data_IF_406978653112
#
_entry.id   IF_406978653112
#
_cell.length_a   1.000
_cell.length_b   1.000
_cell.length_c   1.000
_cell.angle_alpha   90.00
_cell.angle_beta   90.00
_cell.angle_gamma   90.00
#
_symmetry.space_group_name_H-M   'P 1'
#
loop_
_entity.id
_entity.type
_entity.pdbx_description
1 polymer ?
#
# COMPACT_ATOMS: atom_id res chain seq x y z
N UNK A 1 -11.28 13.28 -14.69
CA UNK A 1 -11.85 12.14 -15.93
C UNK A 1 -13.06 10.96 -14.94
N UNK A 2 -14.27 10.87 -15.14
CA UNK A 2 -15.32 10.01 -14.65
C UNK A 2 -15.18 8.64 -15.40
N UNK A 3 -14.55 7.39 -14.75
CA UNK A 3 -15.14 6.22 -15.39
C UNK A 3 -16.47 5.57 -14.47
N UNK A 4 -17.01 5.06 -15.10
CA UNK A 4 -17.81 4.16 -14.91
C UNK A 4 -17.83 3.08 -13.96
N UNK A 5 -16.66 2.26 -13.74
CA UNK A 5 -16.35 1.71 -13.05
C UNK A 5 -14.87 1.15 -13.27
N UNK A 6 -14.29 0.53 -11.91
CA UNK A 6 -12.83 0.31 -11.64
C UNK A 6 -12.62 -0.50 -12.51
N UNK A 7 -13.44 -1.81 -12.87
CA UNK A 7 -12.90 -2.54 -14.59
C UNK A 7 -12.82 -1.72 -15.70
N UNK A 8 -13.60 -0.64 -15.85
CA UNK A 8 -13.50 -0.05 -17.37
C UNK A 8 -12.45 0.77 -17.13
N UNK A 9 -12.34 1.55 -15.84
CA UNK A 9 -10.84 2.67 -16.03
C UNK A 9 -9.62 1.31 -15.77
N UNK A 10 -9.76 0.41 -15.24
CA UNK A 10 -8.79 -0.63 -15.58
C UNK A 10 -8.45 -1.41 -16.92
N UNK A 11 -9.31 -1.55 -17.78
CA UNK A 11 -9.11 -2.30 -19.36
C UNK A 11 -8.62 -0.76 -19.77
N UNK A 12 -9.15 0.23 -19.87
CA UNK A 12 -8.44 1.71 -20.56
C UNK A 12 -6.98 1.84 -20.28
N UNK A 13 -6.74 1.76 -18.82
CA UNK A 13 -5.24 1.35 -18.41
C UNK A 13 -4.32 0.46 -18.91
N UNK A 14 -5.02 -0.76 -19.17
CA UNK A 14 -4.32 -1.79 -19.26
C UNK A 14 -4.33 -2.21 -21.16
N UNK A 15 -4.91 -1.03 -22.19
CA UNK A 15 -4.66 -0.75 -23.61
C UNK A 15 -3.15 -0.05 -22.99
N UNK A 16 -3.39 1.45 -22.57
CA UNK A 16 -1.97 2.18 -22.54
C UNK A 16 -0.71 1.90 -22.16
N UNK A 17 -0.79 0.80 -21.28
CA UNK A 17 0.05 -0.10 -20.83
C UNK A 17 1.00 -1.23 -21.46
N UNK A 18 -0.14 -1.90 -22.67
CA UNK A 18 0.40 -2.84 -22.96
C UNK A 18 1.43 -2.85 -24.28
N UNK A 19 1.29 -1.68 -25.17
CA UNK A 19 2.38 -1.13 -25.87
C UNK A 19 3.79 -1.25 -25.70
N UNK A 20 3.99 -0.86 -24.23
CA UNK A 20 5.18 -0.75 -23.82
C UNK A 20 5.67 -1.88 -22.71
N UNK A 21 4.76 -2.67 -22.40
CA UNK A 21 5.48 -3.67 -21.46
C UNK A 21 5.02 -4.92 -21.87
N UNK A 22 4.15 -5.47 -23.12
CA UNK A 22 3.71 -6.53 -24.26
C UNK A 22 4.98 -7.80 -23.52
N UNK A 23 6.26 -7.21 -23.76
CA UNK A 23 7.51 -8.25 -23.92
C UNK A 23 8.24 -8.30 -23.08
N UNK A 24 7.85 -7.48 -21.93
CA UNK A 24 8.55 -7.55 -20.77
C UNK A 24 7.61 -8.56 -19.71
N UNK A 25 9.15 -8.76 -18.55
CA UNK A 25 8.44 -9.92 -17.63
C UNK A 25 7.94 -8.66 -16.48
N UNK A 26 6.96 -8.45 -16.45
CA UNK A 26 6.46 -7.96 -15.35
C UNK A 26 5.52 -8.74 -14.44
N UNK A 27 5.42 -7.85 -13.06
CA UNK A 27 4.46 -7.95 -12.27
C UNK A 27 4.21 -6.65 -11.97
N UNK A 28 2.00 -7.01 -11.79
CA UNK A 28 1.30 -5.87 -11.07
C UNK A 28 1.06 -5.76 -9.63
N UNK A 29 1.55 -4.72 -9.46
CA UNK A 29 1.41 -4.25 -7.96
C UNK A 29 0.63 -3.81 -7.61
N UNK A 30 -0.87 -4.09 -6.76
CA UNK A 30 -2.29 -3.39 -6.86
C UNK A 30 -2.12 -2.73 -5.16
N UNK A 31 -2.51 -0.99 -4.96
CA UNK A 31 -2.12 -0.76 -3.73
C UNK A 31 -4.19 -0.85 -3.30
N UNK A 32 -4.29 -1.51 -2.11
CA UNK A 32 -5.43 -1.84 -1.73
C UNK A 32 -6.48 -2.77 -2.45
N UNK A 33 -7.50 -2.61 -1.98
CA UNK A 33 -8.47 -3.82 -2.57
C UNK A 33 -9.17 -2.86 -3.95
N UNK A 34 -9.46 -1.84 -4.05
CA UNK A 34 -9.62 -1.22 -4.86
C UNK A 34 -8.83 -1.32 -6.41
N UNK A 35 -7.26 -1.26 -6.17
CA UNK A 35 -6.57 -1.47 -6.94
C UNK A 35 -6.35 -2.10 -7.66
N UNK A 36 -6.89 -3.23 -6.55
CA UNK A 36 -6.64 -5.10 -7.49
C UNK A 36 -7.89 -4.83 -8.37
N UNK A 37 -8.71 -4.50 -8.38
CA UNK A 37 -10.32 -4.29 -9.44
C UNK A 37 -9.49 -3.86 -10.83
N UNK A 38 -8.81 -2.79 -10.82
CA UNK A 38 -7.84 -2.21 -11.31
C UNK A 38 -6.55 -2.89 -12.07
N UNK A 39 -6.00 -3.67 -11.42
CA UNK A 39 -4.85 -4.09 -11.42
C UNK A 39 -5.34 -5.56 -12.29
N UNK A 40 -6.13 -6.43 -11.89
CA UNK A 40 -6.09 -7.51 -12.47
C UNK A 40 -6.78 -6.93 -14.00
N UNK A 41 -7.45 -6.58 -14.59
CA UNK A 41 -7.13 -5.94 -15.97
C UNK A 41 -6.08 -6.11 -16.50
N UNK A 42 -5.47 -5.23 -15.95
CA UNK A 42 -3.96 -5.06 -16.56
C UNK A 42 -2.98 -6.54 -16.83
N UNK A 43 -3.33 -7.30 -15.30
CA UNK A 43 -2.41 -8.39 -15.50
C UNK A 43 -2.87 -9.65 -16.17
N UNK A 44 -4.42 -9.24 -16.51
CA UNK A 44 -5.31 -10.58 -17.43
C UNK A 44 -4.42 -10.14 -18.77
N UNK A 45 -4.03 -8.93 -19.38
CA UNK A 45 -3.78 -8.57 -20.21
C UNK A 45 -2.60 -8.27 -20.46
N UNK A 46 -1.52 -8.40 -19.59
CA UNK A 46 -0.16 -8.40 -19.81
C UNK A 46 0.61 -9.83 -19.89
N UNK A 47 -0.50 -10.52 -19.39
CA UNK A 47 -0.47 -12.30 -18.55
C UNK A 47 0.84 -12.23 -17.81
N UNK A 48 0.95 -11.54 -16.69
CA UNK A 48 1.54 -11.39 -15.49
C UNK A 48 0.92 -12.08 -14.06
N UNK A 49 1.81 -11.83 -13.19
CA UNK A 49 1.54 -12.06 -11.99
C UNK A 49 0.45 -10.61 -11.39
N UNK A 50 -0.54 -10.70 -10.31
CA UNK A 50 -1.13 -9.56 -9.61
C UNK A 50 -0.92 -10.02 -8.18
N UNK A 51 -0.07 -9.13 -7.62
CA UNK A 51 -0.32 -8.90 -6.17
C UNK A 51 -0.51 -7.76 -5.73
N UNK A 52 -1.32 -8.04 -4.17
CA UNK A 52 -1.89 -6.91 -3.49
C UNK A 52 -1.07 -6.51 -2.27
N UNK A 53 -0.38 -5.05 -2.55
CA UNK A 53 0.83 -4.40 -1.54
C UNK A 53 -0.23 -3.90 -0.51
N UNK A 54 -0.26 -4.71 0.91
CA UNK A 54 -1.34 -3.83 1.84
C UNK A 54 0.00 -3.50 2.62
N UNK A 55 -0.54 -2.18 3.28
CA UNK A 55 0.42 -1.36 4.30
C UNK A 55 -0.57 -0.26 5.00
N UNK A 56 -0.22 -0.19 6.21
CA UNK A 56 -0.86 0.58 6.79
C UNK A 56 0.08 1.94 7.68
N UNK A 57 -0.09 3.00 7.70
CA UNK A 57 0.79 4.05 8.11
C UNK A 57 0.61 4.18 9.50
N UNK A 58 0.97 4.50 10.00
CA UNK A 58 1.43 5.03 11.54
C UNK A 58 1.19 6.21 11.80
N UNK A 59 -0.25 6.87 12.24
CA UNK A 59 0.48 8.61 12.64
C UNK A 59 0.70 9.31 13.58
N UNK A 60 1.19 10.23 13.56
CA UNK A 60 1.31 10.97 14.79
C UNK A 60 0.41 11.81 15.75
N UNK A 61 0.41 11.64 16.94
CA UNK A 61 -1.13 12.19 17.43
C UNK A 61 -0.79 13.20 17.65
N UNK A 62 -1.80 14.45 16.81
CA UNK A 62 -1.49 16.18 16.65
C UNK A 62 -0.89 16.31 15.66
N UNK A 63 -0.25 15.27 14.93
CA UNK A 63 0.37 15.82 13.70
C UNK A 63 -0.36 14.74 12.44
N UNK A 64 -0.85 15.64 11.12
CA UNK A 64 -1.10 14.98 9.90
C UNK A 64 0.17 14.31 9.32
N UNK A 65 0.73 13.83 10.27
CA UNK A 65 2.18 13.11 9.45
C UNK A 65 2.42 11.47 9.77
N UNK A 66 2.72 10.75 9.26
CA UNK A 66 2.80 9.63 9.57
C UNK A 66 4.88 8.98 9.68
N UNK A 67 4.66 8.71 11.05
CA UNK A 67 6.02 8.27 11.02
C UNK A 67 6.58 7.36 10.56
N UNK A 68 5.66 6.24 10.43
CA UNK A 68 5.73 5.13 9.48
C UNK A 68 5.03 4.01 8.81
N UNK A 69 5.47 2.91 8.26
CA UNK A 69 4.32 2.16 7.94
C UNK A 69 4.38 0.77 8.28
N UNK A 70 3.06 0.35 8.75
CA UNK A 70 3.22 -1.26 8.59
C UNK A 70 3.02 -1.76 7.06
N UNK A 71 4.04 -3.09 7.09
CA UNK A 71 3.72 -3.74 6.29
C UNK A 71 2.62 -5.21 6.29
N UNK A 72 2.29 -5.95 5.59
CA UNK A 72 1.81 -7.35 5.54
C UNK A 72 2.70 -8.22 6.23
N UNK A 73 4.03 -8.16 6.22
CA UNK A 73 4.74 -9.18 7.02
C UNK A 73 4.77 -8.74 8.54
N UNK A 74 4.36 -7.96 8.71
CA UNK A 74 4.46 -7.32 10.17
C UNK A 74 5.69 -6.31 10.21
N UNK A 75 6.38 -5.96 9.72
CA UNK A 75 7.63 -5.20 9.22
C UNK A 75 7.04 -3.77 9.74
N UNK A 76 7.82 -3.23 10.45
CA UNK A 76 7.24 -1.29 10.43
C UNK A 76 8.87 -0.63 9.90
N UNK A 77 8.47 0.19 8.65
CA UNK A 77 9.28 1.21 8.24
C UNK A 77 9.28 2.66 8.91
N UNK A 78 10.18 3.02 9.31
CA UNK A 78 9.95 4.50 9.74
C UNK A 78 9.98 5.37 8.33
N UNK A 79 9.79 6.38 8.67
CA UNK A 79 9.63 7.13 7.18
C UNK A 79 11.01 8.16 7.54
N UNK A 80 11.60 8.18 5.90
CA UNK A 80 12.58 8.66 6.06
C UNK A 80 12.94 10.08 5.96
N UNK A 81 11.68 11.00 5.85
CA UNK A 81 11.89 12.38 6.00
C UNK A 81 12.28 12.41 7.95
N UNK A 82 12.48 12.11 8.64
CA UNK A 82 12.51 11.85 9.82
C UNK A 82 13.61 11.44 10.39
N UNK A 83 14.96 12.81 11.21
CA UNK A 83 15.72 12.20 11.77
C UNK A 83 15.75 11.06 12.79
N UNK A 84 16.95 10.56 13.27
CA UNK A 84 16.97 9.24 13.77
C UNK A 84 16.78 9.86 15.16
N UNK A 85 17.11 11.11 15.37
CA UNK A 85 16.49 11.84 16.64
C UNK A 85 14.89 12.03 16.90
N UNK A 86 14.51 12.86 15.38
CA UNK A 86 13.30 12.78 15.56
C UNK A 86 12.39 11.53 16.42
N UNK A 87 13.14 10.46 15.50
CA UNK A 87 12.40 9.29 15.68
C UNK A 87 12.25 8.65 16.81
N UNK A 88 13.41 8.75 17.83
CA UNK A 88 13.97 8.44 18.80
C UNK A 88 13.09 9.37 19.98
N UNK A 89 12.24 10.59 19.64
CA UNK A 89 11.62 11.33 20.53
C UNK A 89 10.20 10.90 20.24
N UNK A 90 9.57 10.79 18.99
CA UNK A 90 8.33 10.14 19.11
C UNK A 90 8.48 8.62 19.64
N UNK A 91 8.99 7.97 19.87
CA UNK A 91 8.88 6.65 20.10
C UNK A 91 9.22 6.99 21.41
N UNK A 92 9.69 7.32 22.42
CA UNK A 92 9.99 7.49 23.51
C UNK A 92 8.58 8.65 24.14
N UNK A 93 7.92 9.30 23.36
CA UNK A 93 7.36 10.42 23.83
C UNK A 93 5.61 9.29 23.69
N UNK A 94 5.78 8.83 22.46
CA UNK A 94 4.31 8.16 21.98
C UNK A 94 4.18 6.66 22.07
N UNK A 95 5.53 5.76 22.72
CA UNK A 95 5.49 4.64 22.97
C UNK A 95 4.44 3.47 23.07
N UNK A 96 3.41 4.12 23.99
CA UNK A 96 2.14 3.02 24.09
C UNK A 96 1.05 3.32 22.73
N UNK A 97 1.10 4.53 22.56
CA UNK A 97 0.11 4.69 21.38
C UNK A 97 0.47 4.08 20.57
N UNK A 98 1.65 4.24 20.14
CA UNK A 98 2.77 3.61 18.28
C UNK A 98 2.44 2.51 18.99
N UNK A 99 2.46 1.50 19.96
CA UNK A 99 2.60 -0.07 20.01
C UNK A 99 0.99 -0.37 19.60
N UNK A 100 -0.01 0.32 20.30
CA UNK A 100 -1.19 -0.05 19.99
C UNK A 100 -1.49 0.00 18.75
N UNK A 101 -1.32 1.53 17.77
CA UNK A 101 -1.94 1.49 16.62
C UNK A 101 -1.08 0.46 15.80
N UNK A 102 0.20 0.01 15.86
CA UNK A 102 0.95 -1.23 15.52
C UNK A 102 0.25 -2.41 15.57
N UNK A 103 -0.16 -2.83 16.56
CA UNK A 103 -1.08 -4.06 16.53
C UNK A 103 -2.55 -3.48 15.92
N UNK A 104 -2.78 -2.63 15.82
CA UNK A 104 -4.34 -2.30 15.24
C UNK A 104 -4.17 -2.84 13.97
N UNK A 105 -3.09 -1.99 12.99
CA UNK A 105 -2.84 -1.91 11.99
C UNK A 105 -2.03 -3.38 11.48
N UNK A 106 -1.78 -4.38 12.47
CA UNK A 106 -1.49 -5.55 11.77
C UNK A 106 -2.58 -6.62 11.94
N UNK A 107 -3.69 -6.37 13.11
CA UNK A 107 -4.94 -6.83 13.16
C UNK A 107 -5.85 -6.74 12.04
N UNK A 108 -6.12 -5.54 11.03
CA UNK A 108 -6.91 -4.56 10.69
C UNK A 108 -6.29 -5.73 9.18
N UNK A 109 -4.67 -5.55 8.58
CA UNK A 109 -4.31 -6.25 7.44
C UNK A 109 -4.32 -7.71 7.63
N UNK A 110 -4.12 -8.43 8.74
CA UNK A 110 -4.25 -10.13 9.04
C UNK A 110 -6.39 -10.30 8.49
N UNK A 111 -7.39 -9.61 9.17
CA UNK A 111 -8.44 -9.20 8.52
C UNK A 111 -8.72 -8.90 7.23
N UNK A 112 -8.18 -8.66 6.22
CA UNK A 112 -7.97 -8.23 5.15
C UNK A 112 -7.63 -9.58 3.94
N UNK A 113 -6.48 -10.32 5.19
CA UNK A 113 -6.04 -11.21 4.59
C UNK A 113 -6.60 -13.08 4.15
N UNK A 114 -7.35 -13.05 5.49
CA UNK A 114 -8.25 -14.06 5.75
C UNK A 114 -7.97 -14.65 7.10
#
# INVERSE_FOLDING_TARGET
MYFESRSQAGAILADQVLEKYRYENCAVVAIGEGGVLIGEQIAVKLHCVLMMLLSEGIEIPGESLSIGAMSQSGQFTYNSQFSDGEINEYTSEFHGYLEEKKREAHQKMNRLLG
#
